data_IF_075343097770
#
_entry.id   IF_075343097770
#
_cell.length_a   1.000
_cell.length_b   1.000
_cell.length_c   1.000
_cell.angle_alpha   90.00
_cell.angle_beta   90.00
_cell.angle_gamma   90.00
#
_symmetry.space_group_name_H-M   'P 1'
#
loop_
_entity.id
_entity.type
_entity.pdbx_description
1 polymer ?
#
# COMPACT_ATOMS: atom_id res chain seq x y z
N UNK A 1 23.00 -15.16 -37.24
CA UNK A 1 23.00 -13.95 -36.22
C UNK A 1 22.50 -12.73 -36.10
N UNK A 2 21.01 -13.20 -35.62
CA UNK A 2 19.46 -12.35 -35.51
C UNK A 2 19.03 -12.69 -34.76
N UNK A 3 18.95 -14.04 -34.26
CA UNK A 3 18.42 -14.33 -33.04
C UNK A 3 18.99 -14.31 -31.96
N UNK A 4 20.56 -13.74 -31.96
CA UNK A 4 21.08 -13.49 -30.98
C UNK A 4 20.51 -11.96 -30.64
N UNK A 5 20.18 -10.98 -31.36
CA UNK A 5 19.70 -9.89 -30.69
C UNK A 5 18.20 -9.64 -29.98
N UNK A 6 17.29 -10.46 -30.69
CA UNK A 6 16.23 -10.57 -29.50
C UNK A 6 16.21 -11.00 -28.43
N UNK A 7 16.96 -12.16 -27.98
CA UNK A 7 16.91 -12.57 -27.16
C UNK A 7 17.57 -11.68 -25.71
N UNK A 8 18.34 -10.70 -26.20
CA UNK A 8 19.33 -10.01 -25.03
C UNK A 8 18.46 -9.12 -24.09
N UNK A 9 17.24 -8.59 -24.56
CA UNK A 9 16.11 -7.51 -24.08
C UNK A 9 15.17 -7.69 -23.74
N UNK A 10 14.35 -8.87 -23.61
CA UNK A 10 12.96 -9.46 -23.30
C UNK A 10 12.50 -10.44 -22.07
N UNK A 11 13.71 -10.67 -21.71
CA UNK A 11 13.74 -11.66 -20.47
C UNK A 11 14.01 -10.91 -19.11
N UNK A 12 15.00 -9.83 -19.17
CA UNK A 12 15.53 -9.04 -18.00
C UNK A 12 13.99 -8.40 -17.40
N UNK A 13 13.67 -8.23 -18.75
CA UNK A 13 12.35 -7.73 -18.18
C UNK A 13 11.28 -8.43 -17.72
N UNK A 14 10.99 -9.26 -17.58
CA UNK A 14 10.03 -9.82 -17.42
C UNK A 14 10.06 -10.63 -15.36
N UNK A 15 11.55 -11.00 -15.14
CA UNK A 15 11.79 -10.55 -14.05
C UNK A 15 11.01 -9.52 -12.88
N UNK A 16 11.52 -8.35 -13.74
CA UNK A 16 11.16 -6.91 -13.19
C UNK A 16 9.50 -6.29 -13.74
N UNK A 17 8.89 -7.39 -14.28
CA UNK A 17 7.31 -7.25 -13.91
C UNK A 17 6.83 -7.99 -13.33
N UNK A 18 7.19 -8.94 -12.61
CA UNK A 18 6.86 -9.55 -11.93
C UNK A 18 5.92 -8.96 -10.77
N UNK A 19 6.71 -8.49 -10.04
CA UNK A 19 6.43 -7.68 -8.27
C UNK A 19 5.44 -6.72 -9.20
N UNK A 20 5.79 -5.64 -10.11
CA UNK A 20 4.44 -5.10 -10.06
C UNK A 20 3.23 -5.85 -10.77
N UNK A 21 2.63 -6.44 -11.64
CA UNK A 21 1.93 -7.18 -12.10
C UNK A 21 1.34 -8.06 -10.89
N UNK A 22 1.96 -8.32 -9.85
CA UNK A 22 1.29 -8.93 -8.78
C UNK A 22 0.84 -7.74 -7.87
N UNK A 23 1.28 -7.05 -7.70
CA UNK A 23 1.03 -5.61 -7.38
C UNK A 23 -0.84 -5.03 -8.25
N UNK A 24 -0.94 -5.24 -9.08
CA UNK A 24 -1.72 -4.69 -10.04
C UNK A 24 -2.67 -5.54 -10.36
N UNK A 25 -2.41 -6.92 -10.05
CA UNK A 25 -3.75 -7.96 -9.66
C UNK A 25 -4.05 -8.15 -8.17
N UNK A 26 -3.56 -7.70 -7.54
CA UNK A 26 -3.51 -7.75 -5.86
C UNK A 26 -4.71 -6.79 -5.92
N UNK A 27 -4.79 -5.18 -6.57
CA UNK A 27 -5.06 -4.61 -6.51
C UNK A 27 -6.77 -4.41 -7.21
N UNK A 28 -6.89 -5.42 -8.53
CA UNK A 28 -7.97 -5.69 -8.86
C UNK A 28 -9.33 -6.12 -8.33
N UNK A 29 -8.30 -7.74 -7.41
CA UNK A 29 -8.92 -8.47 -6.38
C UNK A 29 -9.58 -7.40 -5.06
N UNK A 30 -8.59 -6.94 -4.82
CA UNK A 30 -9.12 -6.08 -3.71
C UNK A 30 -10.52 -4.80 -4.49
N UNK A 31 -10.46 -4.54 -5.32
CA UNK A 31 -11.63 -3.45 -5.82
C UNK A 31 -12.87 -4.73 -5.97
N UNK A 32 -12.56 -5.94 -6.27
CA UNK A 32 -13.87 -6.77 -6.04
C UNK A 32 -14.29 -7.08 -5.07
N UNK A 33 -13.30 -6.90 -4.32
CA UNK A 33 -13.34 -7.57 -2.80
C UNK A 33 -14.41 -6.39 -1.67
N UNK A 34 -13.78 -5.03 -2.05
CA UNK A 34 -14.52 -3.84 -1.12
C UNK A 34 -15.66 -3.53 -2.07
N UNK A 35 -15.91 -3.92 -3.26
CA UNK A 35 -17.44 -3.59 -4.25
C UNK A 35 -17.76 -4.75 -3.12
N UNK A 36 -17.91 -6.20 -3.21
CA UNK A 36 -18.91 -6.77 -2.32
C UNK A 36 -19.11 -6.50 -0.46
N UNK A 37 -18.07 -6.39 0.06
CA UNK A 37 -17.96 -5.98 1.11
C UNK A 37 -18.78 -4.88 1.69
N UNK A 38 -18.40 -3.87 1.00
CA UNK A 38 -19.82 -3.18 1.19
C UNK A 38 -21.01 -2.66 0.86
N UNK A 39 -21.54 -4.19 -0.04
CA UNK A 39 -23.04 -4.06 0.12
C UNK A 39 -23.33 -5.04 1.31
N UNK A 40 -24.45 -3.72 1.63
CA UNK A 40 -25.17 -4.06 2.98
C UNK A 40 -26.30 -4.70 2.50
N UNK A 41 -27.19 -5.23 1.10
CA UNK A 41 -28.07 -5.64 1.02
C UNK A 41 -27.63 -7.27 0.93
N UNK A 42 -28.23 -8.05 1.75
CA UNK A 42 -27.53 -9.66 1.47
C UNK A 42 -28.14 -10.55 0.46
N UNK A 43 -29.22 -10.27 -0.53
CA UNK A 43 -29.49 -10.95 -1.76
C UNK A 43 -28.22 -10.12 -2.65
N UNK A 44 -28.51 -9.29 -2.62
CA UNK A 44 -27.66 -8.09 -3.94
C UNK A 44 -25.79 -8.44 -3.30
N UNK A 45 -25.34 -8.44 -2.27
CA UNK A 45 -24.30 -8.86 -1.75
C UNK A 45 -23.80 -10.80 -2.54
N UNK A 46 -24.77 -11.70 -2.34
CA UNK A 46 -24.94 -12.90 -2.72
C UNK A 46 -25.04 -12.85 -4.34
N UNK A 47 -25.56 -11.97 -4.66
CA UNK A 47 -26.00 -11.76 -6.50
C UNK A 47 -24.39 -11.63 -7.05
N UNK A 48 -24.28 -10.32 -6.51
CA UNK A 48 -22.80 -9.89 -6.42
C UNK A 48 -21.52 -10.82 -6.39
N UNK A 49 -21.79 -11.60 -5.64
CA UNK A 49 -20.10 -12.40 -5.20
C UNK A 49 -20.57 -13.59 -6.56
N UNK A 50 -21.59 -14.14 -6.71
CA UNK A 50 -21.53 -14.96 -7.88
C UNK A 50 -21.57 -14.62 -8.98
N UNK A 51 -21.76 -13.27 -9.48
CA UNK A 51 -21.66 -12.47 -10.49
C UNK A 51 -19.67 -12.30 -11.23
N UNK A 52 -19.07 -12.02 -9.90
CA UNK A 52 -17.88 -11.73 -9.67
C UNK A 52 -17.00 -13.07 -9.75
N UNK A 53 -17.84 -14.54 -9.38
CA UNK A 53 -16.93 -15.36 -9.09
C UNK A 53 -15.94 -15.40 -9.96
N UNK A 54 -16.34 -15.94 -11.65
CA UNK A 54 -15.51 -16.18 -12.66
C UNK A 54 -14.76 -15.24 -12.76
N UNK A 55 -14.85 -13.90 -12.61
CA UNK A 55 -13.74 -12.91 -12.56
C UNK A 55 -12.56 -13.53 -12.01
N UNK A 56 -12.69 -13.53 -10.16
CA UNK A 56 -11.87 -13.23 -9.07
C UNK A 56 -11.11 -15.24 -9.48
N UNK A 57 -11.72 -15.99 -9.82
CA UNK A 57 -10.94 -17.24 -10.00
C UNK A 57 -9.63 -17.04 -11.18
N UNK A 58 -10.42 -16.27 -12.51
CA UNK A 58 -9.48 -15.75 -13.59
C UNK A 58 -8.68 -14.89 -12.84
N UNK A 59 -8.63 -14.02 -12.14
CA UNK A 59 -7.92 -12.87 -11.47
C UNK A 59 -6.62 -13.71 -10.68
N UNK A 60 -7.36 -14.66 -9.86
CA UNK A 60 -6.28 -15.24 -9.30
C UNK A 60 -5.55 -16.52 -9.58
N UNK A 61 -6.19 -17.02 -10.59
CA UNK A 61 -5.48 -18.05 -11.72
C UNK A 61 -4.11 -17.01 -12.23
N UNK A 62 -4.43 -16.28 -12.85
CA UNK A 62 -3.15 -14.63 -13.43
C UNK A 62 -2.12 -14.97 -12.40
N UNK A 63 -2.47 -14.24 -11.08
CA UNK A 63 -2.10 -14.25 -9.96
C UNK A 63 -0.75 -14.89 -9.41
N UNK A 64 -1.41 -16.36 -9.63
CA UNK A 64 -0.47 -17.60 -9.53
C UNK A 64 0.46 -18.37 -10.66
N UNK A 65 -0.09 -18.05 -11.34
CA UNK A 65 0.67 -17.71 -12.77
C UNK A 65 2.13 -16.91 -12.79
N UNK A 66 1.75 -15.53 -12.35
CA UNK A 66 3.01 -14.56 -11.82
C UNK A 66 3.70 -14.83 -10.93
N UNK A 67 3.09 -15.22 -9.90
CA UNK A 67 3.67 -15.68 -9.04
C UNK A 67 4.79 -17.20 -9.09
N UNK A 68 3.98 -17.75 -9.60
CA UNK A 68 5.20 -19.03 -10.16
C UNK A 68 5.90 -19.02 -11.21
N UNK A 69 6.00 -17.78 -11.85
CA UNK A 69 6.77 -17.46 -13.24
C UNK A 69 7.82 -18.25 -13.17
N UNK A 70 8.87 -17.40 -12.31
CA UNK A 70 10.19 -17.82 -12.08
C UNK A 70 10.61 -19.59 -11.92
N UNK A 71 9.57 -19.79 -11.20
CA UNK A 71 9.80 -21.69 -10.67
C UNK A 71 9.58 -22.50 -11.85
N UNK A 72 8.30 -21.85 -12.41
CA UNK A 72 7.96 -23.04 -13.82
C UNK A 72 9.04 -22.29 -15.00
N UNK A 73 9.75 -21.37 -14.72
CA UNK A 73 10.70 -21.02 -16.08
C UNK A 73 12.06 -21.80 -15.46
N UNK A 74 12.39 -21.72 -14.20
CA UNK A 74 13.70 -22.88 -13.78
C UNK A 74 13.38 -24.36 -14.08
N UNK A 75 11.92 -24.66 -14.16
CA UNK A 75 11.98 -25.82 -14.17
C UNK A 75 11.66 -26.60 -15.44
N UNK A 76 11.60 -25.43 -16.47
CA UNK A 76 12.02 -25.06 -17.85
C UNK A 76 13.12 -25.14 -18.52
N UNK A 77 13.84 -25.21 -17.25
CA UNK A 77 15.43 -25.11 -17.73
C UNK A 77 15.82 -23.73 -18.36
N UNK A 78 15.05 -22.52 -18.11
CA UNK A 78 15.30 -21.06 -18.21
C UNK A 78 15.67 -20.86 -16.99
N UNK A 79 17.03 -20.67 -16.84
CA UNK A 79 17.98 -19.84 -15.70
C UNK A 79 17.47 -18.46 -15.97
N UNK A 80 17.25 -17.39 -15.04
CA UNK A 80 16.93 -16.34 -15.18
C UNK A 80 18.07 -15.67 -13.61
N UNK A 81 18.85 -16.02 -13.43
CA UNK A 81 19.97 -15.98 -12.85
C UNK A 81 21.73 -16.33 -13.62
N UNK A 82 21.15 -16.48 -14.55
CA UNK A 82 22.13 -16.51 -15.45
C UNK A 82 22.83 -15.63 -16.77
N UNK A 83 23.17 -14.28 -16.05
CA UNK A 83 23.13 -13.00 -16.59
C UNK A 83 24.20 -12.00 -16.34
N UNK A 84 25.18 -12.81 -16.12
CA UNK A 84 26.56 -11.96 -16.08
C UNK A 84 27.41 -12.55 -17.64
N UNK A 85 27.78 -11.41 -18.13
CA UNK A 85 28.38 -11.93 -19.43
C UNK A 85 29.67 -11.93 -19.25
N UNK A 86 30.74 -12.79 -20.41
CA UNK A 86 30.68 -14.18 -21.18
C UNK A 86 32.02 -15.02 -20.43
N UNK A 87 32.44 -16.35 -20.37
CA UNK A 87 32.94 -16.80 -21.67
C UNK A 87 32.58 -17.99 -22.18
N UNK A 88 31.84 -18.28 -23.60
CA UNK A 88 32.26 -19.37 -24.45
C UNK A 88 32.14 -20.53 -23.91
N UNK A 89 30.95 -21.34 -24.15
CA UNK A 89 31.24 -23.06 -23.93
C UNK A 89 29.48 -24.20 -24.36
N UNK A 90 29.65 -24.30 -25.66
CA UNK A 90 28.16 -25.08 -25.97
C UNK A 90 27.75 -26.25 -25.78
N UNK A 91 26.19 -25.80 -25.56
CA UNK A 91 25.83 -27.26 -26.39
C UNK A 91 24.41 -27.15 -26.59
N UNK A 92 24.12 -27.55 -28.18
CA UNK A 92 22.73 -27.52 -28.16
C UNK A 92 21.54 -28.85 -28.17
N UNK A 93 20.33 -28.11 -27.80
CA UNK A 93 19.52 -29.13 -29.07
C UNK A 93 18.60 -28.29 -29.38
N UNK A 94 18.72 -29.40 -30.85
CA UNK A 94 17.94 -28.96 -31.96
C UNK A 94 17.22 -30.00 -31.94
N UNK A 95 15.77 -29.24 -31.90
CA UNK A 95 14.48 -29.90 -32.92
C UNK A 95 13.64 -28.05 -32.32
N UNK A 96 12.28 -28.20 -33.32
CA UNK A 96 11.44 -26.97 -33.16
C UNK A 96 11.77 -25.53 -33.94
N UNK A 97 12.66 -25.45 -35.04
CA UNK A 97 12.22 -24.21 -35.56
C UNK A 97 11.46 -23.71 -36.27
N UNK A 98 10.56 -24.83 -37.27
CA UNK A 98 9.90 -24.53 -37.89
C UNK A 98 8.40 -23.79 -37.40
N UNK A 99 8.21 -23.58 -36.20
CA UNK A 99 6.91 -22.25 -35.92
C UNK A 99 7.31 -20.73 -35.35
N UNK A 100 8.51 -20.40 -35.48
CA UNK A 100 8.63 -18.44 -34.99
C UNK A 100 8.45 -17.67 -36.17
N UNK A 101 8.00 -16.95 -35.90
CA UNK A 101 7.58 -15.83 -37.27
C UNK A 101 9.00 -14.95 -37.05
N UNK A 102 8.60 -14.33 -38.12
CA UNK A 102 9.88 -13.28 -38.66
C UNK A 102 9.74 -12.12 -37.16
N UNK A 103 9.08 -11.87 -36.30
CA UNK A 103 8.96 -11.36 -35.13
C UNK A 103 8.91 -11.90 -34.00
N UNK A 104 9.62 -13.31 -34.08
CA UNK A 104 10.45 -14.26 -33.33
C UNK A 104 9.29 -14.84 -32.07
N UNK A 105 8.20 -14.64 -32.45
CA UNK A 105 7.08 -15.51 -31.82
C UNK A 105 6.56 -16.80 -32.63
N UNK A 106 5.85 -17.65 -31.49
CA UNK A 106 5.41 -18.74 -31.84
C UNK A 106 4.05 -18.72 -32.56
N UNK A 107 3.78 -19.89 -33.39
CA UNK A 107 2.64 -19.53 -34.71
C UNK A 107 1.17 -19.54 -33.43
N UNK A 108 1.17 -20.32 -32.74
CA UNK A 108 -0.10 -20.27 -32.14
C UNK A 108 -0.67 -18.78 -30.72
N UNK A 109 0.79 -18.15 -30.70
CA UNK A 109 0.40 -16.45 -30.29
C UNK A 109 -0.46 -15.86 -30.88
N UNK A 110 -1.65 -15.66 -31.11
CA UNK A 110 -2.42 -14.57 -32.11
C UNK A 110 -1.68 -12.82 -32.35
N UNK A 111 -1.85 -12.28 -33.12
CA UNK A 111 -0.88 -11.09 -33.97
C UNK A 111 -1.28 -10.25 -33.05
N UNK A 112 -2.65 -9.96 -32.32
CA UNK A 112 -2.97 -8.74 -31.38
C UNK A 112 -2.07 -9.27 -30.06
N UNK A 113 -1.75 -10.30 -29.54
CA UNK A 113 -1.42 -10.90 -28.48
C UNK A 113 -0.12 -10.02 -28.29
N UNK A 114 0.58 -10.79 -29.45
CA UNK A 114 2.04 -10.42 -29.99
C UNK A 114 2.57 -8.75 -29.58
N UNK A 115 1.22 -8.02 -30.68
CA UNK A 115 1.76 -6.54 -30.55
C UNK A 115 1.95 -6.10 -28.95
N UNK A 116 0.73 -6.41 -28.49
CA UNK A 116 1.48 -6.51 -26.52
C UNK A 116 2.29 -6.96 -26.13
N UNK A 117 3.02 -8.09 -26.32
CA UNK A 117 4.03 -8.79 -25.97
C UNK A 117 5.29 -8.00 -26.51
N UNK A 118 4.86 -7.09 -27.68
CA UNK A 118 6.11 -6.16 -28.47
C UNK A 118 6.55 -4.37 -27.93
N UNK A 119 5.45 -4.34 -26.99
CA UNK A 119 5.67 -2.86 -26.25
C UNK A 119 7.35 -2.68 -25.92
N UNK A 120 7.65 -1.72 -26.29
CA UNK A 120 9.21 -1.87 -25.66
C UNK A 120 9.33 -1.03 -24.03
N UNK A 121 10.61 -2.17 -22.89
CA UNK A 121 10.29 -1.32 -22.16
C UNK A 121 11.26 0.12 -21.94
N UNK A 122 10.47 0.81 -22.33
CA UNK A 122 10.01 2.44 -21.68
C UNK A 122 9.46 1.39 -20.05
N UNK A 123 9.71 2.19 -19.01
CA UNK A 123 8.78 1.68 -17.69
C UNK A 123 7.48 2.51 -17.94
N UNK A 124 6.96 3.03 -19.12
CA UNK A 124 6.12 3.42 -19.41
C UNK A 124 4.64 2.18 -19.45
N UNK A 125 5.18 1.19 -19.75
CA UNK A 125 3.88 -0.03 -19.99
C UNK A 125 2.98 0.12 -18.54
N UNK A 126 2.99 0.55 -17.20
CA UNK A 126 2.66 -0.07 -16.24
C UNK A 126 2.17 1.45 -15.93
N UNK A 127 2.18 2.62 -16.28
CA UNK A 127 1.65 3.96 -16.08
C UNK A 127 1.38 4.57 -16.81
N UNK A 128 0.18 5.57 -17.45
CA UNK A 128 0.10 6.07 -18.21
C UNK A 128 0.97 7.74 -18.35
N UNK A 129 1.28 7.90 -17.15
CA UNK A 129 1.97 9.03 -17.89
C UNK A 129 3.47 9.02 -17.79
N UNK A 130 4.35 9.46 -18.06
CA UNK A 130 5.91 9.04 -18.03
C UNK A 130 6.38 9.70 -16.77
N UNK A 131 6.74 9.43 -16.47
CA UNK A 131 7.77 9.55 -14.94
C UNK A 131 8.43 11.13 -14.91
N UNK A 132 7.58 11.89 -13.90
CA UNK A 132 7.90 13.07 -13.90
C UNK A 132 9.04 13.30 -12.91
N UNK A 133 10.52 14.47 -13.23
CA UNK A 133 11.40 14.96 -12.69
C UNK A 133 11.34 14.97 -11.55
N UNK A 134 12.76 14.12 -10.81
CA UNK A 134 12.39 14.24 -9.04
C UNK A 134 12.18 15.89 -8.38
N UNK A 135 11.50 15.43 -7.12
CA UNK A 135 11.08 16.68 -6.51
C UNK A 135 11.80 17.59 -6.50
N UNK A 136 12.31 19.30 -6.58
CA UNK A 136 13.25 19.98 -5.76
C UNK A 136 12.90 20.35 -4.42
N UNK A 137 13.67 20.49 -3.95
CA UNK A 137 13.52 21.27 -2.22
C UNK A 137 12.76 22.15 -2.24
N UNK A 138 13.28 23.52 -2.72
CA UNK A 138 12.14 24.14 -3.18
C UNK A 138 11.18 24.31 -4.48
N UNK A 139 9.60 23.63 -4.48
CA UNK A 139 9.17 23.42 -5.66
C UNK A 139 8.10 24.77 -6.18
N UNK A 140 8.25 24.98 -7.43
CA UNK A 140 6.87 26.08 -8.17
C UNK A 140 6.17 25.61 -7.89
N UNK A 141 4.63 26.28 -7.32
CA UNK A 141 3.41 25.46 -7.08
C UNK A 141 2.73 25.72 -8.39
N UNK A 142 2.03 24.87 -9.36
CA UNK A 142 1.10 25.03 -9.67
C UNK A 142 -0.06 25.43 -9.90
N UNK A 143 -0.39 25.65 -8.59
CA UNK A 143 -1.93 26.17 -8.01
C UNK A 143 -1.00 26.59 -6.66
N UNK A 144 -1.29 27.63 -5.61
CA UNK A 144 -1.60 27.92 -4.74
C UNK A 144 -3.09 28.49 -3.66
N UNK A 145 -3.33 27.44 -3.06
CA UNK A 145 -4.04 27.61 -2.62
C UNK A 145 -4.29 28.14 -0.65
N UNK A 146 -5.17 29.20 -0.43
CA UNK A 146 -5.21 29.91 0.81
C UNK A 146 -6.48 30.46 1.01
N UNK A 147 -7.18 30.12 2.39
CA UNK A 147 -8.40 30.87 2.49
C UNK A 147 -8.58 32.17 2.95
N UNK A 148 -7.71 33.01 3.15
CA UNK A 148 -7.34 33.94 3.34
C UNK A 148 -7.16 35.21 1.95
N UNK A 149 -7.59 34.41 0.85
CA UNK A 149 -6.86 35.24 -0.55
C UNK A 149 -5.82 35.27 -1.01
N UNK A 150 -5.23 35.03 -0.38
CA UNK A 150 -3.70 35.05 -0.82
C UNK A 150 -3.30 34.46 -1.85
N UNK A 151 -3.97 33.36 -2.05
CA UNK A 151 -4.08 32.25 -3.39
C UNK A 151 -4.23 32.59 -4.47
N UNK A 152 -4.50 31.43 -5.43
CA UNK A 152 -5.20 31.62 -6.76
C UNK A 152 -6.38 30.80 -6.44
N UNK A 153 -6.59 29.83 -5.46
CA UNK A 153 -7.87 28.97 -5.22
C UNK A 153 -7.89 29.26 -3.61
N UNK A 154 -9.44 29.85 -2.76
CA UNK A 154 -9.83 29.44 -1.77
C UNK A 154 -9.93 28.20 -1.06
N UNK A 155 -10.13 26.96 -2.46
CA UNK A 155 -10.16 25.70 -1.86
C UNK A 155 -9.14 24.92 -2.43
N UNK A 156 -9.27 23.87 -1.68
CA UNK A 156 -8.40 22.68 -2.50
C UNK A 156 -8.99 21.90 -3.92
N UNK A 157 -10.22 21.92 -3.24
CA UNK A 157 -11.35 20.97 -4.36
C UNK A 157 -11.48 22.28 -6.04
N UNK A 158 -10.71 23.31 -5.69
CA UNK A 158 -11.23 24.59 -6.49
C UNK A 158 -9.60 24.07 -7.39
N UNK A 159 -8.52 24.07 -6.83
CA UNK A 159 -7.21 23.11 -7.79
C UNK A 159 -7.31 22.37 -8.08
N UNK A 160 -7.71 20.85 -7.07
CA UNK A 160 -7.56 19.50 -8.33
C UNK A 160 -8.57 20.09 -9.59
N UNK A 161 -9.77 20.49 -9.09
CA UNK A 161 -10.39 20.85 -10.57
C UNK A 161 -9.28 21.47 -11.73
N UNK A 162 -8.90 22.37 -11.49
CA UNK A 162 -8.05 23.59 -12.22
C UNK A 162 -6.66 22.58 -12.35
N UNK A 163 -6.90 21.21 -12.51
CA UNK A 163 -5.94 19.95 -12.81
C UNK A 163 -5.49 20.29 -14.22
N UNK A 164 -3.93 20.40 -14.30
CA UNK A 164 -3.49 21.21 -15.72
C UNK A 164 -1.67 20.87 -16.02
N UNK A 165 -1.25 19.78 -15.31
CA UNK A 165 0.02 19.15 -15.30
C UNK A 165 0.77 20.20 -15.88
N UNK A 166 2.03 20.66 -15.29
CA UNK A 166 3.20 21.78 -16.39
C UNK A 166 4.05 20.70 -17.05
N UNK A 167 4.94 21.44 -17.82
CA UNK A 167 6.00 20.81 -18.62
C UNK A 167 6.69 19.43 -17.83
N UNK A 168 6.79 20.03 -16.59
CA UNK A 168 7.48 18.39 -16.01
C UNK A 168 6.71 17.57 -15.68
N UNK A 169 5.43 17.40 -16.47
CA UNK A 169 4.06 16.14 -16.03
C UNK A 169 3.97 15.96 -14.38
N UNK A 170 4.57 16.80 -13.32
CA UNK A 170 3.64 17.14 -12.02
C UNK A 170 2.70 18.09 -12.20
N UNK A 171 1.83 17.97 -11.14
CA UNK A 171 0.66 18.53 -10.88
C UNK A 171 0.89 19.11 -9.77
N UNK A 172 1.25 20.45 -9.18
CA UNK A 172 1.95 20.92 -7.58
C UNK A 172 1.44 21.47 -7.33
N UNK A 173 0.61 21.48 -5.64
CA UNK A 173 -0.38 22.23 -5.06
C UNK A 173 0.37 22.78 -3.92
N UNK A 174 0.43 24.18 -3.48
CA UNK A 174 0.78 24.32 -2.62
C UNK A 174 -0.26 25.15 -1.73
N UNK A 175 -0.58 24.44 -0.33
CA UNK A 175 -1.98 24.83 0.73
C UNK A 175 -1.11 24.91 1.78
N UNK A 176 -1.45 26.58 1.90
CA UNK A 176 -1.00 27.94 3.30
C UNK A 176 -1.79 26.90 4.40
N UNK A 177 -0.86 27.78 5.67
CA UNK A 177 -1.66 27.39 6.95
C UNK A 177 -3.13 27.78 6.98
N UNK A 178 -3.67 26.33 7.60
CA UNK A 178 -5.63 26.52 7.58
C UNK A 178 -5.66 25.10 7.91
N UNK A 179 -7.13 25.49 8.09
CA UNK A 179 -8.12 23.95 8.66
C UNK A 179 -8.96 24.14 7.38
N UNK A 180 -8.91 23.16 6.55
CA UNK A 180 -10.09 23.45 5.39
C UNK A 180 -10.66 21.89 5.49
N UNK A 181 -12.36 22.15 5.61
CA UNK A 181 -13.05 21.48 6.06
C UNK A 181 -13.83 21.59 4.57
N UNK A 182 -13.53 20.78 3.83
CA UNK A 182 -14.34 20.66 2.36
C UNK A 182 -15.24 19.69 2.32
N UNK A 183 -15.77 18.68 2.79
CA UNK A 183 -16.04 17.49 2.46
C UNK A 183 -15.11 16.40 1.98
N UNK A 184 -15.49 15.88 1.80
CA UNK A 184 -14.72 14.17 0.68
C UNK A 184 -13.87 15.40 -0.45
N UNK A 185 -12.04 15.13 -0.40
CA UNK A 185 -11.48 15.33 -1.68
C UNK A 185 -10.83 14.30 -2.50
N UNK A 186 -10.83 14.45 -3.36
CA UNK A 186 -10.63 12.91 -4.25
C UNK A 186 -9.55 13.86 -5.39
N UNK A 187 -8.52 12.87 -5.38
CA UNK A 187 -7.66 13.20 -6.90
C UNK A 187 -8.12 11.92 -7.41
N UNK A 188 -8.70 12.39 -8.40
CA UNK A 188 -9.51 11.36 -9.46
C UNK A 188 -8.47 10.55 -10.39
N UNK A 189 -8.87 9.46 -10.95
CA UNK A 189 -8.16 9.03 -11.82
C UNK A 189 -7.80 9.79 -13.49
N UNK A 190 -6.98 9.97 -13.60
CA UNK A 190 -6.21 11.03 -14.62
C UNK A 190 -5.69 12.35 -14.50
N UNK A 191 -5.76 12.07 -13.12
CA UNK A 191 -4.88 13.49 -11.99
C UNK A 191 -3.80 13.02 -11.51
N UNK A 192 -3.25 12.71 -12.09
CA UNK A 192 -1.59 11.32 -12.13
C UNK A 192 -1.34 12.90 -12.20
N UNK A 193 0.26 12.01 -10.56
CA UNK A 193 1.52 13.08 -10.81
C UNK A 193 0.91 14.46 -9.69
N UNK A 194 0.11 13.83 -8.97
CA UNK A 194 -0.28 15.57 -8.33
C UNK A 194 0.48 15.39 -6.64
N UNK A 195 1.13 16.06 -6.45
CA UNK A 195 1.81 16.50 -5.35
C UNK A 195 1.12 17.97 -4.76
N UNK A 196 0.77 17.54 -3.38
CA UNK A 196 0.26 18.27 -2.81
C UNK A 196 1.37 18.79 -1.42
N UNK A 197 1.72 19.87 -1.03
CA UNK A 197 2.31 20.39 -0.05
C UNK A 197 1.94 21.47 1.20
N UNK A 198 2.21 21.39 2.24
CA UNK A 198 1.35 22.50 3.50
C UNK A 198 3.06 23.07 4.05
N UNK A 199 2.14 23.68 4.83
CA UNK A 199 3.14 24.48 5.70
C UNK A 199 3.98 24.20 6.88
N UNK A 200 3.25 22.63 6.82
CA UNK A 200 4.01 21.93 8.06
C UNK A 200 2.80 20.71 8.57
N UNK A 201 2.67 19.97 8.67
CA UNK A 201 1.71 18.94 9.51
C UNK A 201 0.43 19.84 10.57
N UNK A 202 1.39 20.07 11.10
CA UNK A 202 0.57 21.00 12.63
C UNK A 202 -0.30 22.27 12.18
N UNK A 203 0.09 22.78 10.86
CA UNK A 203 -0.25 24.38 10.48
C UNK A 203 -0.92 24.11 9.16
N UNK A 204 -1.09 23.11 8.11
CA UNK A 204 -1.82 22.70 7.41
C UNK A 204 -2.85 21.36 7.25
N UNK A 205 -3.91 21.56 7.71
CA UNK A 205 -5.08 20.29 8.13
C UNK A 205 -6.31 20.01 7.19
N UNK A 206 -6.12 19.31 6.35
CA UNK A 206 -7.48 18.83 5.60
C UNK A 206 -8.68 17.87 6.67
N UNK A 207 -9.71 18.88 7.28
CA UNK A 207 -10.00 17.85 7.91
C UNK A 207 -11.86 17.51 7.12
N UNK A 208 -12.52 15.97 7.28
CA UNK A 208 -13.61 15.65 7.45
C UNK A 208 -14.72 14.81 8.49
N UNK A 209 -15.52 14.31 8.42
CA UNK A 209 -16.51 13.82 9.21
C UNK A 209 -16.90 12.35 8.91
N UNK A 210 -16.77 11.96 8.26
CA UNK A 210 -18.01 11.39 7.11
C UNK A 210 -17.47 9.71 8.08
N UNK A 211 -18.18 8.56 8.28
CA UNK A 211 -17.91 7.84 9.24
C UNK A 211 -19.53 6.82 9.11
N UNK A 212 -19.33 5.79 9.22
CA UNK A 212 -20.13 4.00 9.15
C UNK A 212 -21.25 4.08 10.02
N UNK A 213 -21.39 4.32 10.81
CA UNK A 213 -22.16 4.44 11.91
C UNK A 213 -23.21 4.88 11.88
N UNK A 214 -23.30 6.40 11.38
CA UNK A 214 -24.48 7.34 11.79
C UNK A 214 -24.83 7.57 10.10
N UNK A 215 -23.68 7.42 9.02
CA UNK A 215 -24.61 7.94 7.89
C UNK A 215 -24.94 6.46 7.01
N UNK A 216 -24.32 5.62 7.35
CA UNK A 216 -24.62 4.01 6.94
C UNK A 216 -24.04 4.29 5.20
N UNK A 217 -23.35 4.40 5.31
CA UNK A 217 -22.10 4.58 4.45
C UNK A 217 -21.42 3.15 4.36
N UNK A 218 -20.66 2.78 3.36
CA UNK A 218 -19.80 1.99 3.38
C UNK A 218 -17.91 2.86 3.37
N UNK A 219 -17.43 1.58 4.39
CA UNK A 219 -16.07 2.56 4.79
C UNK A 219 -15.05 3.00 4.42
N UNK A 220 -15.21 2.43 3.13
CA UNK A 220 -13.81 3.15 1.59
C UNK A 220 -14.52 4.59 1.13
N UNK A 221 -16.21 5.11 1.43
CA UNK A 221 -17.17 6.21 1.42
C UNK A 221 -16.20 7.19 2.56
N UNK A 222 -16.03 6.94 3.74
CA UNK A 222 -15.79 7.73 4.15
C UNK A 222 -14.54 8.98 4.63
N UNK A 223 -13.37 8.39 3.65
CA UNK A 223 -12.48 9.40 3.04
C UNK A 223 -12.46 10.40 3.76
N UNK A 224 -11.92 11.11 4.49
CA UNK A 224 -12.14 12.88 4.00
C UNK A 224 -11.10 13.22 3.13
N UNK A 225 -10.17 12.40 2.55
CA UNK A 225 -8.80 12.41 1.19
C UNK A 225 -8.70 11.23 0.69
N UNK A 226 -9.40 11.14 -0.34
CA UNK A 226 -8.91 10.00 -1.39
C UNK A 226 -7.94 9.95 -2.90
N UNK A 227 -7.02 9.11 -2.61
CA UNK A 227 -5.91 9.23 -3.66
C UNK A 227 -6.06 7.97 -5.21
N UNK A 228 -6.57 8.70 -5.96
CA UNK A 228 -6.47 7.23 -7.34
C UNK A 228 -5.82 7.53 -7.91
N UNK A 229 -5.17 8.91 -8.68
CA UNK A 229 -4.63 9.24 -9.62
C UNK A 229 -3.31 8.83 -9.55
N UNK A 230 -2.43 7.89 -10.63
CA UNK A 230 -1.26 7.43 -10.53
C UNK A 230 -0.24 8.23 -9.67
N UNK A 231 0.88 8.13 -8.63
CA UNK A 231 1.93 8.30 -8.48
C UNK A 231 1.49 10.04 -7.55
N UNK A 232 0.57 9.76 -6.36
CA UNK A 232 0.10 10.55 -5.59
C UNK A 232 0.96 11.19 -4.48
N UNK A 233 1.66 11.84 -4.20
CA UNK A 233 2.96 12.74 -3.07
C UNK A 233 1.91 13.46 -2.18
N UNK A 234 2.36 13.52 -0.88
CA UNK A 234 1.91 14.74 -0.07
C UNK A 234 2.87 14.94 1.06
N UNK A 235 3.61 16.08 0.92
CA UNK A 235 4.41 16.73 2.47
C UNK A 235 3.52 18.10 3.23
N UNK A 236 4.06 17.38 4.40
CA UNK A 236 3.87 18.51 5.66
C UNK A 236 1.73 18.87 5.60
N UNK A 237 1.61 18.30 5.54
CA UNK A 237 -0.23 18.23 5.55
C UNK A 237 -0.71 16.74 6.66
N UNK A 238 -1.83 17.45 7.36
CA UNK A 238 -2.32 16.35 8.57
C UNK A 238 -4.01 16.32 7.74
N UNK A 239 -4.18 14.83 7.50
CA UNK A 239 -5.32 14.14 7.27
C UNK A 239 -6.32 14.09 7.93
N UNK A 240 -7.36 14.35 8.27
CA UNK A 240 -8.29 14.43 10.01
C UNK A 240 -9.54 13.27 9.55
N UNK A 241 -10.06 12.32 9.93
CA UNK A 241 -11.42 12.09 10.09
C UNK A 241 -11.71 12.50 11.78
N UNK A 242 -12.85 13.45 11.89
CA UNK A 242 -12.90 14.11 13.23
C UNK A 242 -13.99 13.47 14.18
N UNK A 243 -15.00 12.41 13.38
CA UNK A 243 -15.85 12.23 13.78
C UNK A 243 -16.06 11.81 15.28
N UNK A 244 -14.89 11.07 16.16
CA UNK A 244 -14.94 10.32 17.21
C UNK A 244 -15.09 8.91 17.01
N UNK A 245 -14.76 8.16 18.25
CA UNK A 245 -15.29 6.81 18.26
C UNK A 245 -16.33 6.27 18.34
N UNK A 246 -17.64 6.91 18.29
CA UNK A 246 -18.60 6.96 18.16
C UNK A 246 -18.84 6.62 16.46
N UNK A 247 -18.70 7.12 15.61
CA UNK A 247 -18.39 6.86 14.68
C UNK A 247 -18.14 5.65 14.04
N UNK A 248 -17.44 4.74 14.51
CA UNK A 248 -17.20 3.60 13.76
C UNK A 248 -15.92 3.85 13.09
N UNK A 249 -16.19 3.32 11.44
CA UNK A 249 -15.17 3.25 10.93
C UNK A 249 -15.25 4.54 10.13
N UNK A 250 -14.09 5.25 10.51
CA UNK A 250 -14.34 6.95 9.74
C UNK A 250 -12.60 6.91 9.13
N UNK A 251 -12.26 6.90 8.09
CA UNK A 251 -10.68 7.01 7.30
C UNK A 251 -10.84 8.57 6.80
N UNK A 252 -9.53 9.54 7.53
CA UNK A 252 -8.91 10.07 7.57
C UNK A 252 -8.26 10.36 5.77
N UNK A 253 -7.09 9.68 5.34
CA UNK A 253 -6.43 9.04 4.13
C UNK A 253 -6.84 7.97 3.78
N UNK A 254 -7.34 7.61 2.60
CA UNK A 254 -7.31 6.64 1.86
C UNK A 254 -6.82 6.31 0.31
N UNK A 255 -5.87 5.43 0.03
CA UNK A 255 -4.81 5.76 -1.03
C UNK A 255 -5.48 4.44 -2.01
N UNK A 256 -5.52 4.69 -3.23
CA UNK A 256 -5.62 3.68 -4.48
C UNK A 256 -4.81 4.26 -5.46
N UNK A 257 -3.66 4.88 -5.17
CA UNK A 257 -2.79 5.57 -5.88
C UNK A 257 -1.47 4.82 -6.75
N UNK A 258 -1.49 3.81 -7.68
CA UNK A 258 0.33 3.38 -7.81
C UNK A 258 1.13 4.05 -7.33
N UNK A 259 2.03 4.03 -6.69
CA UNK A 259 3.45 4.42 -6.02
C UNK A 259 2.69 5.83 -5.16
N UNK A 260 1.89 5.71 -3.76
CA UNK A 260 1.62 6.49 -2.55
C UNK A 260 2.85 6.93 -2.37
N UNK A 261 3.52 8.41 -1.78
CA UNK A 261 4.51 8.70 -1.27
C UNK A 261 3.76 10.16 -0.22
N UNK A 262 3.98 9.33 1.28
CA UNK A 262 3.64 10.72 1.91
C UNK A 262 4.84 10.87 2.87
N UNK A 263 5.38 12.65 3.58
CA UNK A 263 6.21 12.55 3.74
C UNK A 263 5.84 13.98 5.38
N UNK A 264 6.75 13.92 5.91
CA UNK A 264 5.76 14.64 7.15
C UNK A 264 4.59 15.11 7.78
N UNK A 265 3.59 14.04 6.76
CA UNK A 265 2.17 13.89 7.49
C UNK A 265 1.66 13.29 8.54
N UNK A 266 0.72 13.68 8.53
CA UNK A 266 -0.53 13.68 9.98
C UNK A 266 -1.52 12.97 9.50
N UNK A 267 -1.34 12.16 9.87
CA UNK A 267 -3.03 10.63 9.75
C UNK A 267 -3.62 11.27 11.46
N UNK A 268 -4.96 11.97 11.34
CA UNK A 268 -5.63 11.99 12.32
C UNK A 268 -7.34 10.71 12.47
N UNK A 269 -7.40 10.03 12.88
CA UNK A 269 -8.45 9.46 13.46
C UNK A 269 -9.04 8.73 14.80
N UNK A 270 -9.98 7.97 15.13
CA UNK A 270 -10.11 6.59 15.87
C UNK A 270 -10.14 5.51 14.60
N UNK A 271 -11.48 4.58 14.31
CA UNK A 271 -11.31 3.53 14.20
C UNK A 271 -10.76 3.90 12.31
N UNK A 272 -10.28 3.17 11.48
CA UNK A 272 -10.18 2.42 10.18
C UNK A 272 -8.95 4.05 9.82
N UNK A 273 -8.09 4.89 10.76
CA UNK A 273 -7.83 5.87 10.10
C UNK A 273 -7.01 5.99 8.66
N UNK A 274 -6.36 5.17 8.47
CA UNK A 274 -5.15 5.22 7.61
C UNK A 274 -5.69 4.22 6.31
N UNK A 275 -6.49 4.37 5.44
CA UNK A 275 -6.40 3.00 4.58
C UNK A 275 -5.48 2.71 3.28
N UNK A 276 -4.19 2.20 3.75
CA UNK A 276 -3.60 1.91 2.76
C UNK A 276 -4.59 0.79 1.54
N UNK A 277 -5.67 0.89 0.33
CA UNK A 277 -6.27 0.29 -0.16
C UNK A 277 -6.13 -0.69 -1.15
N UNK A 278 -5.04 0.26 -1.80
CA UNK A 278 -4.33 -0.58 -2.95
C UNK A 278 -2.98 -0.39 -3.53
N UNK A 279 -2.60 -1.17 -3.81
CA UNK A 279 -1.04 -0.66 -4.34
C UNK A 279 0.22 -0.35 -3.34
N UNK A 280 1.49 0.26 -4.08
CA UNK A 280 2.63 0.03 -3.25
C UNK A 280 2.81 1.43 -2.67
N UNK A 281 2.44 1.58 -1.12
CA UNK A 281 2.42 3.28 -0.51
C UNK A 281 3.09 3.10 0.60
N UNK A 282 4.28 3.97 0.47
CA UNK A 282 5.45 4.91 1.33
C UNK A 282 4.90 6.10 2.30
N UNK A 283 5.32 5.48 3.64
CA UNK A 283 4.83 6.78 4.39
C UNK A 283 6.30 6.97 5.44
N UNK A 284 7.26 8.38 5.56
CA UNK A 284 8.22 8.75 6.04
C UNK A 284 7.78 9.76 7.52
N UNK A 285 8.61 9.94 7.94
CA UNK A 285 8.31 10.53 9.57
C UNK A 285 7.16 11.12 9.32
N UNK A 286 5.80 10.52 9.82
CA UNK A 286 4.65 10.85 9.29
C UNK A 286 4.17 10.27 11.42
N UNK A 287 3.31 10.86 11.29
CA UNK A 287 2.39 10.93 13.08
C UNK A 287 0.76 10.28 12.45
N UNK A 288 0.41 9.02 12.96
CA UNK A 288 -0.38 8.07 12.60
C UNK A 288 -1.55 7.90 13.68
N UNK A 289 -2.42 8.26 13.97
CA UNK A 289 -3.29 8.09 15.35
C UNK A 289 -4.49 7.91 15.12
N UNK A 290 -4.71 6.72 16.09
CA UNK A 290 -6.13 6.14 16.09
C UNK A 290 -6.30 5.14 17.03
N UNK A 291 -7.66 4.11 16.95
CA UNK A 291 -7.99 2.79 17.85
C UNK A 291 -7.91 2.01 17.42
N UNK A 292 -9.09 1.37 16.86
CA UNK A 292 -9.32 0.25 16.21
C UNK A 292 -8.97 0.02 14.46
N UNK A 293 -8.38 -0.59 14.74
CA UNK A 293 -8.05 -1.21 13.08
C UNK A 293 -7.09 0.01 12.23
N UNK A 294 -6.68 0.88 13.17
CA UNK A 294 -6.33 2.22 12.34
C UNK A 294 -5.27 2.35 11.03
N UNK A 295 -4.59 1.48 10.90
CA UNK A 295 -3.39 1.20 9.74
C UNK A 295 -4.24 -0.22 8.71
N UNK A 296 -4.61 -0.24 8.48
CA UNK A 296 -5.63 -1.47 7.73
C UNK A 296 -5.63 -1.29 6.07
N UNK A 297 -5.42 -2.12 5.12
CA UNK A 297 -5.76 -2.25 4.19
C UNK A 297 -4.89 -3.77 3.21
N UNK A 298 -5.04 -3.67 1.90
CA UNK A 298 -4.54 -4.52 1.00
C UNK A 298 -3.90 -4.85 0.13
N UNK A 299 -3.59 -3.05 -0.08
CA UNK A 299 -2.10 -2.83 -0.82
C UNK A 299 -0.73 -3.17 0.14
N UNK A 300 0.29 -2.43 -0.42
CA UNK A 300 1.70 -3.24 0.66
C UNK A 300 1.97 -1.20 0.99
N UNK A 301 1.96 -1.23 2.00
CA UNK A 301 2.62 0.20 2.80
C UNK A 301 3.74 -0.21 3.82
N UNK A 302 4.68 0.62 3.46
CA UNK A 302 5.96 0.95 4.55
C UNK A 302 6.08 2.12 4.95
N UNK A 303 6.16 1.93 6.55
CA UNK A 303 5.98 3.32 7.49
C UNK A 303 7.40 3.44 7.82
N UNK A 304 7.89 4.66 7.81
CA UNK A 304 9.49 4.30 8.04
C UNK A 304 9.28 6.09 9.05
N UNK A 305 10.07 5.34 9.95
CA UNK A 305 10.69 6.55 10.91
C UNK A 305 9.92 7.31 11.39
N UNK A 306 8.28 7.08 12.01
CA UNK A 306 7.30 7.52 11.94
C UNK A 306 6.77 7.20 13.42
N UNK A 307 5.68 8.16 14.08
CA UNK A 307 4.94 7.67 15.25
C UNK A 307 3.94 7.41 14.82
N UNK A 308 3.43 5.83 15.62
CA UNK A 308 2.43 5.38 15.86
C UNK A 308 1.52 5.68 16.79
N UNK A 309 0.43 6.37 17.03
CA UNK A 309 -0.11 6.83 18.11
C UNK A 309 -1.41 6.25 18.74
N UNK A 310 -1.40 5.37 19.81
CA UNK A 310 -2.78 4.76 19.92
C UNK A 310 -3.51 5.80 20.97
N UNK A 311 -4.67 6.23 20.48
CA UNK A 311 -5.82 6.62 21.36
C UNK A 311 -6.60 6.05 22.33
N UNK A 312 -7.13 7.12 22.63
CA UNK A 312 -8.22 6.72 23.58
C UNK A 312 -9.18 6.16 23.22
N UNK A 313 -10.19 4.88 23.32
CA UNK A 313 -11.18 4.17 22.55
C UNK A 313 -12.16 4.53 23.44
N UNK A 314 -13.52 4.02 22.65
CA UNK A 314 -14.73 4.31 23.74
C UNK A 314 -14.26 2.95 24.36
N UNK A 315 -15.30 2.84 25.60
CA UNK A 315 -15.61 1.78 26.67
C UNK A 315 -15.18 0.29 26.97
N UNK A 316 -15.67 0.41 25.33
CA UNK A 316 -16.04 -1.39 25.24
C UNK A 316 -15.24 -1.76 23.95
N UNK A 317 -14.14 -0.69 23.92
CA UNK A 317 -12.97 -1.09 22.33
C UNK A 317 -11.50 -1.88 23.64
N UNK A 318 -11.03 -2.32 22.37
CA UNK A 318 -9.72 -2.42 22.45
C UNK A 318 -9.00 -2.14 21.58
N UNK A 319 -7.68 -1.80 21.13
CA UNK A 319 -6.89 -0.99 19.96
C UNK A 319 -6.38 -1.64 19.22
N UNK A 320 -5.95 -1.81 18.14
CA UNK A 320 -5.45 -2.87 17.32
C UNK A 320 -4.64 -1.70 16.33
N UNK A 321 -3.04 -1.69 16.34
CA UNK A 321 -2.30 -0.72 15.59
C UNK A 321 -2.41 -1.44 13.93
N UNK A 322 -2.80 -2.48 13.45
CA UNK A 322 -2.60 -3.09 12.10
C UNK A 322 -3.94 -3.62 11.91
N UNK A 323 -4.57 -3.29 10.68
CA UNK A 323 -5.59 -4.89 9.70
C UNK A 323 -5.46 -4.89 8.86
N UNK A 324 -4.24 -5.62 8.41
CA UNK A 324 -4.03 -6.24 7.07
C UNK A 324 -5.46 -7.20 6.43
N UNK A 325 -5.34 -7.39 5.14
CA UNK A 325 -6.41 -7.48 4.82
C UNK A 325 -5.94 -8.64 3.38
N UNK A 326 -4.36 -8.65 3.16
CA UNK A 326 -4.33 -9.82 2.40
C UNK A 326 -4.90 -11.09 2.77
N UNK A 327 -5.68 -11.69 1.50
CA UNK A 327 -6.39 -12.78 1.55
C UNK A 327 -5.72 -13.97 0.71
N UNK A 328 -4.68 -13.73 0.10
CA UNK A 328 -4.09 -15.15 -0.34
C UNK A 328 -2.49 -14.64 -0.44
N UNK A 329 -1.32 -15.69 -0.12
CA UNK A 329 0.09 -15.78 -0.34
C UNK A 329 0.41 -15.33 -1.39
N UNK A 330 -0.22 -15.66 -2.87
CA UNK A 330 0.44 -14.99 -4.02
C UNK A 330 -0.03 -13.36 -4.20
N UNK A 331 -0.59 -12.59 -3.06
CA UNK A 331 -1.07 -11.68 -3.41
C UNK A 331 0.47 -10.64 -2.85
N UNK A 332 0.43 -9.13 -3.57
CA UNK A 332 1.56 -8.88 -3.26
C UNK A 332 0.96 -7.90 -2.09
N UNK A 333 0.59 -7.99 -0.89
CA UNK A 333 0.03 -6.90 -0.04
C UNK A 333 0.75 -7.26 1.67
N UNK A 334 0.27 -6.51 2.66
CA UNK A 334 0.52 -6.22 3.65
C UNK A 334 1.13 -4.96 4.25
N UNK A 335 1.31 -4.95 5.50
CA UNK A 335 2.47 -3.66 6.07
C UNK A 335 3.59 -3.61 6.82
N UNK A 336 4.56 -2.79 7.08
CA UNK A 336 5.93 -2.90 8.08
C UNK A 336 5.80 -1.48 8.43
N UNK A 337 5.96 -1.63 9.77
CA UNK A 337 6.45 -0.14 10.31
C UNK A 337 8.08 -0.84 10.46
N UNK A 338 8.47 0.42 10.15
CA UNK A 338 9.99 0.04 10.43
C UNK A 338 10.95 1.32 10.93
N UNK A 339 11.49 0.95 11.77
CA UNK A 339 12.21 2.20 12.84
C UNK A 339 11.21 3.35 13.17
N UNK A 340 9.99 3.00 13.86
CA UNK A 340 8.83 3.45 14.46
C UNK A 340 9.13 3.41 16.00
N UNK A 341 7.68 4.50 16.44
CA UNK A 341 8.10 4.42 18.01
C UNK A 341 6.46 4.24 17.73
N UNK A 342 5.69 3.22 18.83
CA UNK A 342 4.54 3.04 19.22
C UNK A 342 3.82 3.12 20.32
N UNK A 343 3.02 4.25 20.44
CA UNK A 343 2.96 5.25 22.03
C UNK A 343 1.82 5.19 21.98
N UNK A 344 1.34 5.23 23.64
CA UNK A 344 -0.27 5.90 23.95
C UNK A 344 -0.11 7.58 23.75
N UNK A 345 -1.40 7.90 23.34
CA UNK A 345 -1.33 8.82 23.13
C UNK A 345 -1.82 9.49 24.58
N UNK A 346 -1.37 11.30 25.25
CA UNK A 346 -1.73 11.36 26.29
C UNK A 346 -3.30 11.45 26.83
N UNK A 347 -4.16 11.11 26.41
CA UNK A 347 -5.21 10.59 26.95
C UNK A 347 -6.05 8.96 27.18
N UNK A 348 -4.46 8.45 26.92
CA UNK A 348 -4.97 7.12 26.68
C UNK A 348 -3.94 6.35 27.95
N UNK A 349 -2.39 7.15 27.80
CA UNK A 349 -1.58 6.72 28.87
C UNK A 349 -2.15 6.36 30.44
N UNK A 350 -2.68 7.88 31.02
CA UNK A 350 -2.89 7.32 32.50
C UNK A 350 -4.10 6.09 32.91
N UNK A 351 -5.14 5.88 31.26
CA UNK A 351 -6.16 4.56 31.73
C UNK A 351 -5.43 3.34 30.54
N UNK A 352 -4.38 3.08 30.20
CA UNK A 352 -4.53 2.05 29.57
C UNK A 352 -4.63 0.62 29.90
N UNK A 353 -3.99 0.62 30.99
CA UNK A 353 -4.63 -0.56 31.67
C UNK A 353 -5.72 -0.99 31.74
N UNK A 354 -6.75 0.06 31.11
CA UNK A 354 -7.85 -0.58 30.63
C UNK A 354 -8.63 -0.95 29.59
N UNK A 355 -7.64 -0.13 28.59
CA UNK A 355 -8.33 -0.21 27.25
C UNK A 355 -6.92 -1.10 26.44
N UNK A 356 -6.97 -3.12 26.11
CA UNK A 356 -6.20 -3.43 25.78
C UNK A 356 -5.38 -2.93 23.99
N UNK A 357 -4.54 -2.74 24.14
CA UNK A 357 -3.85 -2.58 23.02
C UNK A 357 -2.73 -3.27 22.51
N UNK A 358 -3.09 -4.13 21.06
CA UNK A 358 -2.10 -4.86 20.55
C UNK A 358 -1.72 -3.90 18.75
N UNK A 359 -0.75 -4.85 18.45
CA UNK A 359 0.60 -4.44 17.22
C UNK A 359 -0.97 -5.08 15.82
N UNK A 360 -1.74 -5.61 16.08
CA UNK A 360 -2.71 -5.92 15.32
C UNK A 360 -3.72 -7.01 15.32
N UNK A 361 -4.36 -7.32 14.13
CA UNK A 361 -5.30 -8.36 14.22
C UNK A 361 -5.06 -8.62 12.53
N UNK A 362 -5.41 -10.24 12.49
CA UNK A 362 -5.56 -10.57 10.84
C UNK A 362 -6.87 -10.40 10.20
N UNK A 363 -7.09 -9.38 9.60
CA UNK A 363 -8.57 -8.53 9.06
C UNK A 363 -8.78 -9.91 7.72
N UNK A 364 -7.66 -10.57 6.89
CA UNK A 364 -8.04 -11.46 6.52
C UNK A 364 -7.32 -12.90 6.47
N UNK A 365 -7.38 -14.27 5.57
CA UNK A 365 -6.43 -15.24 6.05
C UNK A 365 -4.95 -15.16 5.57
N UNK A 366 -4.55 -14.36 4.79
CA UNK A 366 -3.09 -14.52 4.78
C UNK A 366 -2.52 -12.65 5.00
N UNK A 367 -3.22 -12.06 5.80
CA UNK A 367 -2.62 -10.79 6.55
C UNK A 367 -1.38 -11.10 7.03
N UNK A 368 -1.10 -10.07 6.24
CA UNK A 368 0.72 -10.02 6.69
C UNK A 368 0.67 -8.54 7.38
N UNK A 369 1.79 -8.54 8.35
CA UNK A 369 2.28 -7.38 9.27
C UNK A 369 3.35 -7.57 10.22
N UNK A 370 4.19 -6.35 9.47
CA UNK A 370 5.66 -6.85 10.60
C UNK A 370 6.34 -5.45 11.03
N UNK A 371 6.46 -5.87 12.20
CA UNK A 371 7.48 -4.83 13.15
C UNK A 371 8.12 -4.80 13.26
N UNK A 372 9.45 -4.10 12.68
CA UNK A 372 10.54 -3.76 12.18
C UNK A 372 11.03 -2.92 13.22
N UNK A 373 12.50 -3.38 14.05
CA UNK A 373 13.40 -2.25 14.64
C UNK A 373 12.41 -1.39 15.04
N UNK A 374 11.14 -1.58 15.97
CA UNK A 374 10.14 -0.67 16.37
C UNK A 374 10.80 0.01 18.07
N UNK A 375 10.53 1.03 18.69
CA UNK A 375 10.27 1.00 19.92
C UNK A 375 8.78 0.89 19.91
N UNK A 376 8.74 0.04 21.11
CA UNK A 376 7.59 0.00 21.60
C UNK A 376 7.35 0.04 23.16
N UNK A 377 6.22 1.04 23.31
CA UNK A 377 5.83 1.26 24.79
C UNK A 377 5.06 0.57 25.31
N UNK A 378 4.76 0.41 26.94
CA UNK A 378 3.90 -0.31 27.33
C UNK A 378 2.60 -0.57 27.51
N UNK A 379 1.99 0.01 26.95
CA UNK A 379 0.64 -0.19 26.20
C UNK A 379 0.47 -1.30 26.05
N UNK A 380 1.07 -2.11 24.21
CA UNK A 380 0.86 -3.50 23.92
C UNK A 380 1.39 -4.39 24.97
N UNK A 381 -0.05 -5.16 25.10
CA UNK A 381 -0.78 -6.55 25.60
C UNK A 381 0.61 -7.36 25.58
N UNK A 382 1.00 -7.97 26.70
CA UNK A 382 2.04 -9.49 26.39
C UNK A 382 1.96 -10.29 25.21
N UNK A 383 0.81 -10.71 25.40
CA UNK A 383 0.00 -11.17 24.12
C UNK A 383 0.92 -10.54 22.09
N UNK A 384 0.91 -9.34 22.34
CA UNK A 384 0.80 -8.64 21.07
C UNK A 384 0.20 -8.44 20.48
N UNK A 385 -0.44 -9.64 19.79
CA UNK A 385 -1.29 -9.41 18.20
C UNK A 385 -2.91 -10.02 19.14
N UNK A 386 -3.92 -10.02 18.52
CA UNK A 386 -5.35 -10.35 18.73
C UNK A 386 -6.17 -11.03 17.23
N UNK A 387 -6.55 -11.88 17.86
CA UNK A 387 -7.62 -12.89 16.92
C UNK A 387 -8.47 -11.72 16.54
N UNK A 388 -9.02 -12.51 14.74
CA UNK A 388 -10.03 -12.04 14.52
C UNK A 388 -11.45 -12.47 14.83
N UNK A 389 -12.24 -11.61 15.34
CA UNK A 389 -13.35 -11.82 16.17
C UNK A 389 -14.78 -11.78 15.15
N UNK A 390 -14.45 -12.64 14.54
CA UNK A 390 -16.17 -12.66 13.53
C UNK A 390 -16.49 -14.36 13.66
N UNK A 391 -17.54 -14.08 14.51
CA UNK A 391 -18.10 -15.70 14.43
C UNK A 391 -18.08 -16.76 13.07
N UNK A 392 -18.31 -15.90 11.92
CA UNK A 392 -18.70 -16.00 10.18
C UNK A 392 -17.46 -16.33 9.76
N UNK A 393 -16.73 -15.51 9.97
CA UNK A 393 -15.57 -15.24 8.45
C UNK A 393 -14.73 -14.72 9.64
N UNK A 394 -13.12 -15.80 9.61
CA UNK A 394 -11.85 -14.81 9.77
C UNK A 394 -11.50 -15.65 10.83
N UNK A 395 -11.88 -16.49 12.18
CA UNK A 395 -12.09 -16.85 13.07
C UNK A 395 -10.55 -18.07 13.01
N UNK A 396 -10.37 -18.05 12.29
CA UNK A 396 -9.08 -18.85 11.83
C UNK A 396 -7.79 -18.11 11.41
N UNK A 397 -7.85 -16.97 10.95
CA UNK A 397 -6.61 -15.92 9.96
C UNK A 397 -5.57 -16.38 10.75
N UNK A 398 -5.50 -16.71 12.20
CA UNK A 398 -4.38 -16.55 13.12
C UNK A 398 -3.84 -17.51 12.13
N UNK A 399 -4.16 -18.61 12.08
CA UNK A 399 -3.05 -19.77 11.86
C UNK A 399 -2.64 -19.76 10.55
N UNK A 400 -3.10 -19.02 9.38
CA UNK A 400 -2.48 -18.68 8.11
C UNK A 400 -2.05 -17.55 8.23
N UNK A 401 -2.16 -16.13 8.60
CA UNK A 401 -0.95 -15.17 8.52
C UNK A 401 0.23 -15.21 8.91
N UNK A 402 0.59 -13.92 8.32
CA UNK A 402 2.01 -13.88 8.47
C UNK A 402 2.78 -12.48 9.27
N UNK A 403 2.42 -12.64 10.61
CA UNK A 403 2.77 -11.73 11.62
C UNK A 403 4.54 -11.85 12.14
N UNK A 404 5.02 -10.92 12.13
CA UNK A 404 6.44 -11.07 12.34
C UNK A 404 7.11 -9.90 13.28
N UNK A 405 8.19 -9.93 14.09
CA UNK A 405 8.92 -9.14 14.80
C UNK A 405 10.20 -8.81 14.89
N UNK A 406 10.91 -8.02 14.57
CA UNK A 406 12.21 -8.38 14.11
C UNK A 406 13.43 -7.11 14.93
N UNK A 407 14.18 -7.20 16.15
CA UNK A 407 14.95 -6.08 16.28
C UNK A 407 13.90 -4.96 17.66
N UNK A 408 12.98 -4.93 18.22
CA UNK A 408 11.78 -4.30 18.67
C UNK A 408 12.91 -3.83 19.77
N UNK A 409 12.69 -2.56 20.64
CA UNK A 409 12.96 -1.78 21.94
C UNK A 409 12.11 -2.01 22.39
N UNK A 410 11.96 -0.91 23.65
CA UNK A 410 11.10 -0.86 24.53
C UNK A 410 10.60 -1.51 25.61
N UNK A 411 9.70 -1.14 26.38
CA UNK A 411 8.91 -1.85 27.17
C UNK A 411 7.91 -3.06 26.78
N UNK A 412 6.91 -2.79 25.70
CA UNK A 412 6.10 -3.64 25.48
C UNK A 412 6.82 -4.77 24.15
N UNK A 413 8.13 -4.33 24.26
CA UNK A 413 8.71 -5.81 22.96
C UNK A 413 9.55 -6.50 23.17
N UNK A 414 9.54 -7.41 24.65
CA UNK A 414 9.32 -8.63 24.96
C UNK A 414 8.06 -9.49 24.42
N UNK A 415 8.93 -10.57 23.71
CA UNK A 415 8.48 -11.69 23.05
C UNK A 415 7.91 -12.80 23.49
N UNK A 416 8.16 -13.12 25.36
CA UNK A 416 8.16 -14.12 26.03
C UNK A 416 6.51 -14.71 25.98
N UNK A 417 5.53 -13.77 25.91
CA UNK A 417 4.23 -13.55 26.14
C UNK A 417 3.44 -13.76 24.74
N UNK A 418 4.02 -13.45 23.78
CA UNK A 418 3.75 -13.57 22.56
C UNK A 418 2.42 -14.95 22.27
N UNK A 419 1.60 -14.33 21.50
CA UNK A 419 0.64 -15.97 20.97
C UNK A 419 1.60 -16.98 20.29
N UNK A 420 0.54 -18.19 20.45
CA UNK A 420 1.64 -18.88 20.34
C UNK A 420 0.59 -19.77 18.54
N UNK A 421 0.85 -18.88 17.64
CA UNK A 421 -0.29 -19.22 16.86
C UNK A 421 0.90 -19.47 15.69
N UNK A 422 -0.02 -20.25 14.97
CA UNK A 422 0.87 -20.80 13.71
C UNK A 422 1.33 -19.77 12.41
N UNK A 423 0.60 -18.39 12.33
CA UNK A 423 0.61 -17.36 11.29
C UNK A 423 1.89 -16.69 12.74
N UNK A 424 2.02 -16.39 13.52
CA UNK A 424 2.90 -15.86 14.55
C UNK A 424 4.54 -16.44 14.19
N UNK A 425 5.31 -15.90 13.67
CA UNK A 425 6.91 -16.01 14.01
C UNK A 425 7.39 -14.82 14.27
N UNK A 426 8.47 -15.18 15.68
CA UNK A 426 9.51 -14.08 15.65
C UNK A 426 10.56 -14.06 14.41
N UNK A 427 11.29 -12.72 13.59
CA UNK A 427 12.22 -13.58 13.35
C UNK A 427 13.70 -13.47 14.27
N UNK A 428 14.71 -14.57 14.12
CA UNK A 428 15.89 -14.54 14.88
C UNK A 428 17.03 -14.48 14.54
N UNK A 429 16.70 -14.28 13.04
CA UNK A 429 17.88 -13.95 12.07
C UNK A 429 17.68 -13.08 11.52
N UNK A 430 18.82 -11.95 11.32
CA UNK A 430 18.85 -10.88 10.68
C UNK A 430 18.73 -11.06 9.47
N UNK A 431 19.27 -12.27 8.66
CA UNK A 431 18.68 -12.25 7.03
C UNK A 431 17.44 -12.80 6.71
N UNK A 432 16.40 -13.43 7.53
CA UNK A 432 15.07 -13.22 7.13
C UNK A 432 14.65 -12.06 7.72
N UNK A 433 14.95 -10.92 8.13
CA UNK A 433 14.27 -9.90 8.11
C UNK A 433 14.59 -9.15 7.14
N UNK A 434 16.03 -9.17 6.15
CA UNK A 434 16.23 -8.56 4.83
C UNK A 434 14.82 -8.67 4.01
N UNK A 435 14.45 -9.26 3.64
CA UNK A 435 12.84 -9.58 2.58
C UNK A 435 12.13 -8.87 3.23
N UNK A 436 12.05 -8.12 4.62
CA UNK A 436 10.89 -6.94 4.73
C UNK A 436 11.36 -5.22 4.63
N UNK A 437 12.81 -5.64 4.10
CA UNK A 437 12.82 -4.19 3.99
C UNK A 437 12.80 -3.46 3.25
N UNK A 438 12.29 -2.20 2.89
CA UNK A 438 12.09 -1.22 1.81
C UNK A 438 12.62 -1.76 0.72
N UNK A 439 13.85 -1.75 0.24
CA UNK A 439 14.19 -2.85 -0.94
C UNK A 439 13.71 -4.18 -1.28
N UNK A 440 13.28 -4.30 -0.33
CA UNK A 440 12.69 -5.93 -0.81
C UNK A 440 11.58 -5.87 -1.15
N UNK A 441 10.91 -5.42 0.15
CA UNK A 441 9.11 -5.33 0.43
C UNK A 441 8.45 -4.63 -0.29
N UNK A 442 8.97 -3.52 -0.99
CA UNK A 442 8.26 -2.69 -2.17
C UNK A 442 9.28 -2.20 -3.51
N UNK A 443 10.70 -2.99 -3.76
CA UNK A 443 11.02 -2.82 -4.81
C UNK A 443 11.79 -1.49 -4.35
N UNK A 444 11.51 -0.60 -3.35
CA UNK A 444 11.32 0.83 -3.04
C UNK A 444 13.18 1.36 -4.02
N UNK A 445 13.86 0.47 -3.88
CA UNK A 445 14.90 1.28 -4.78
C UNK A 445 14.59 1.76 -6.66
N UNK A 446 13.96 1.07 -7.18
CA UNK A 446 13.33 1.21 -8.26
C UNK A 446 12.38 2.43 -8.86
N UNK A 447 11.51 3.05 -7.52
CA UNK A 447 10.70 3.70 -7.87
C UNK A 447 10.79 4.97 -7.08
N UNK A 448 11.13 4.89 -5.90
CA UNK A 448 11.19 6.24 -4.73
C UNK A 448 12.18 7.05 -5.08
N UNK A 449 13.54 6.77 -5.46
CA UNK A 449 14.64 7.60 -5.54
C UNK A 449 13.36 9.35 -6.62
N UNK A 450 13.17 8.79 -7.32
CA UNK A 450 12.06 9.92 -8.02
C UNK A 450 11.69 10.85 -7.49
N UNK A 451 11.01 10.77 -6.27
CA UNK A 451 10.32 11.43 -5.39
C UNK A 451 11.30 12.40 -4.42
N UNK A 452 12.43 12.10 -4.90
CA UNK A 452 13.48 12.88 -3.93
C UNK A 452 13.50 13.13 -2.57
N UNK A 453 12.97 11.81 -1.95
CA UNK A 453 12.60 11.36 -0.40
C UNK A 453 13.77 10.67 0.27
N UNK A 454 14.49 10.54 1.29
CA UNK A 454 15.36 9.95 2.40
C UNK A 454 14.86 8.77 2.51
N UNK A 455 15.28 7.71 2.14
CA UNK A 455 14.86 6.32 2.43
C UNK A 455 16.00 5.10 3.20
N UNK A 456 15.54 4.42 3.94
CA UNK A 456 16.70 3.59 4.12
C UNK A 456 16.27 2.44 3.46
N UNK A 457 17.13 1.81 2.39
CA UNK A 457 16.48 0.81 1.91
C UNK A 457 16.68 -0.57 2.28
N UNK A 458 17.41 -0.56 3.30
CA UNK A 458 18.03 -2.20 4.36
C UNK A 458 17.25 -1.99 5.61
N UNK A 459 18.04 -2.83 6.44
CA UNK A 459 17.46 -3.18 7.52
C UNK A 459 17.91 -1.65 8.86
#
# INVERSE_FOLDING_TARGET
>A
MVLKVIAQTKATTLSQQVDPLLVWLTAVRSYQTTCVDEIQDKKMKADMQEALQTSNELTYNAQKIVYNVHNVLKDAGVSLDAFKLPPIGNRKLLAELDEIDRNGFPSWVPKNDRKLLQATPDNEALFKTRTPPPVPANPTPDAVVAQDGSGKFNSIKQAIAAYAPGPSGRYIIYIKAGTYNEGQITVDRGQDNVFMYGDGKDKTIITGNLNYAIMNIGTSQTATVQAIGERFMARGITFRNSIGPAGHQAVAFRSQSPHTVMVDCGFEGYQDTLYYHTHDQFYKNCAIYGTVDFIFGTGRAYIQDSDIIVRKPDASQGNMCTADGRMKMEEAGGVVLHNCRIQAAPELAPVQASFPSYLGRPWKPSATSVILKCDIGDLIKPEGWMTWQSPEEGANNHLTCMFREYGNTGPGSNQAGRVTWAGYRPITNERDALGYTLGSFLNGGSWLPQYGVPANLGL
#
